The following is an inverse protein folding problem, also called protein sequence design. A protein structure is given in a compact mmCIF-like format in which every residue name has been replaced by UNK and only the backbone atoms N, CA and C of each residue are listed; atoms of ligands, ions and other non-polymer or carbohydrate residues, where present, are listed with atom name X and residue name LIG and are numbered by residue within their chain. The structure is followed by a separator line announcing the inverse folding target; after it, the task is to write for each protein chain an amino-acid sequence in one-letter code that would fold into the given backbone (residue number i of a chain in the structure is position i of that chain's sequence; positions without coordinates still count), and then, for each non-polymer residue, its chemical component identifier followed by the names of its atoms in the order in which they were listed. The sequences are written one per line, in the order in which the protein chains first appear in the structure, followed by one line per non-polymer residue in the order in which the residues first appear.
data_IF_963830525894
#
_entry.id   IF_963830525894
#
_cell.length_a   1.000
_cell.length_b   1.000
_cell.length_c   1.000
_cell.angle_alpha   90.00
_cell.angle_beta   90.00
_cell.angle_gamma   90.00
#
_symmetry.space_group_name_H-M   'P 1'
#
loop_
_entity.id
_entity.type
_entity.pdbx_description
1 polymer ?
#
# COMPACT_ATOMS: atom_id res chain seq x y z
N UNK A 1 32.50 -5.89 0.54
CA UNK A 1 32.14 -5.16 2.02
C UNK A 1 30.27 -5.57 1.92
N UNK A 2 29.45 -5.45 3.33
CA UNK A 2 28.43 -5.65 3.22
C UNK A 2 27.75 -4.27 2.61
N UNK A 3 26.23 -4.15 2.63
CA UNK A 3 25.21 -2.97 1.97
C UNK A 3 24.53 -2.97 3.22
N UNK A 4 24.05 -1.52 3.31
CA UNK A 4 23.36 -1.32 4.86
C UNK A 4 21.83 -0.92 4.53
N UNK A 5 21.12 -1.96 5.11
CA UNK A 5 19.29 -1.36 4.57
C UNK A 5 18.50 -0.88 5.15
N UNK A 6 18.22 0.39 5.27
CA UNK A 6 17.08 1.09 6.52
C UNK A 6 15.60 0.54 5.94
N UNK A 7 15.22 -0.30 7.02
CA UNK A 7 13.72 -0.57 6.74
C UNK A 7 12.98 0.71 7.69
N UNK A 8 11.59 1.38 7.27
CA UNK A 8 11.39 2.19 7.83
C UNK A 8 10.21 1.58 9.03
N UNK A 9 10.41 1.88 10.28
CA UNK A 9 9.36 2.13 11.25
C UNK A 9 8.85 2.27 11.79
N UNK A 10 9.02 4.19 11.86
CA UNK A 10 8.77 5.00 12.01
C UNK A 10 7.16 5.21 11.56
N UNK A 11 7.03 5.13 9.91
CA UNK A 11 5.65 5.14 9.48
C UNK A 11 4.86 3.97 9.73
N UNK A 12 4.89 3.28 10.81
CA UNK A 12 3.88 1.87 11.00
C UNK A 12 3.80 0.91 10.25
N UNK A 13 4.61 0.71 9.72
CA UNK A 13 4.69 -0.04 8.43
C UNK A 13 3.74 -1.75 9.22
N UNK A 14 3.27 -2.41 8.09
CA UNK A 14 2.59 -3.89 8.37
C UNK A 14 3.61 -4.73 8.19
N UNK A 15 4.76 -4.64 7.20
CA UNK A 15 5.76 -5.72 6.94
C UNK A 15 6.76 -5.27 8.06
N UNK A 16 7.63 -5.99 9.04
CA UNK A 16 8.70 -5.70 10.02
C UNK A 16 9.47 -6.91 9.99
N UNK A 17 11.01 -6.11 9.64
CA UNK A 17 11.94 -7.18 9.58
C UNK A 17 11.99 -8.16 11.00
N UNK A 18 11.50 -8.39 11.99
CA UNK A 18 11.70 -8.66 13.61
C UNK A 18 10.76 -9.22 13.83
N UNK A 19 9.32 -8.98 12.66
CA UNK A 19 8.46 -10.32 13.08
C UNK A 19 7.64 -10.69 12.24
N UNK A 20 7.53 -10.11 10.80
CA UNK A 20 6.95 -10.79 9.89
C UNK A 20 7.33 -10.86 8.19
N UNK A 21 8.67 -9.89 8.57
CA UNK A 21 9.16 -10.28 6.77
C UNK A 21 10.68 -10.87 7.21
N UNK A 22 10.83 -12.09 8.55
CA UNK A 22 12.36 -12.38 9.10
C UNK A 22 13.03 -12.98 8.15
N UNK A 23 12.33 -14.43 7.29
CA UNK A 23 12.39 -15.25 5.78
C UNK A 23 13.41 -13.77 5.13
N UNK A 24 13.28 -13.14 4.84
CA UNK A 24 13.31 -11.70 3.59
C UNK A 24 14.46 -11.07 4.68
N UNK A 25 14.91 -10.77 5.84
CA UNK A 25 15.79 -10.10 6.61
C UNK A 25 17.20 -11.30 6.48
N UNK A 26 16.81 -12.53 6.92
CA UNK A 26 17.72 -13.66 6.85
C UNK A 26 18.38 -13.52 5.67
N UNK A 27 17.45 -14.01 4.76
CA UNK A 27 18.06 -14.30 3.39
C UNK A 27 19.03 -13.28 2.97
N UNK A 28 18.42 -12.00 2.78
CA UNK A 28 19.30 -11.33 3.01
C UNK A 28 20.59 -10.42 3.35
N UNK A 29 20.56 -10.84 4.80
CA UNK A 29 21.62 -10.72 5.62
C UNK A 29 22.85 -12.05 5.26
N UNK A 30 22.51 -13.33 4.82
CA UNK A 30 23.13 -14.22 3.67
C UNK A 30 23.56 -13.74 2.39
N UNK A 31 23.75 -12.67 2.37
CA UNK A 31 24.11 -12.13 0.78
C UNK A 31 24.26 -10.79 0.76
N UNK A 32 25.39 -10.48 2.09
CA UNK A 32 25.81 -9.53 2.12
C UNK A 32 25.34 -8.26 2.36
N UNK A 33 23.43 -8.41 2.58
CA UNK A 33 23.23 -6.90 2.99
C UNK A 33 22.66 -6.78 4.70
N UNK A 34 23.19 -5.98 5.42
CA UNK A 34 22.87 -5.67 6.49
C UNK A 34 21.57 -5.05 7.14
N UNK A 35 20.34 -5.56 7.26
CA UNK A 35 19.45 -5.17 7.64
C UNK A 35 19.08 -4.06 9.02
N UNK A 36 18.53 -2.87 9.30
CA UNK A 36 17.99 -2.16 10.28
C UNK A 36 16.88 -1.55 10.02
N UNK A 37 16.46 -1.42 11.25
CA UNK A 37 15.40 -0.91 12.07
C UNK A 37 15.61 0.43 11.83
N UNK A 38 15.24 1.19 11.13
CA UNK A 38 14.92 2.85 10.85
C UNK A 38 14.15 3.31 11.39
N UNK A 39 14.27 4.29 12.30
CA UNK A 39 13.48 4.63 13.65
C UNK A 39 13.48 6.45 13.43
N UNK A 40 14.38 7.18 12.51
CA UNK A 40 14.31 8.22 12.53
C UNK A 40 13.41 9.06 12.28
N UNK A 41 12.75 10.86 12.64
CA UNK A 41 11.45 11.08 12.73
C UNK A 41 12.00 12.75 12.87
N UNK A 42 11.70 13.54 11.81
CA UNK A 42 11.97 13.81 10.96
C UNK A 42 13.00 12.89 10.01
N UNK A 43 12.45 11.87 8.55
CA UNK A 43 13.67 11.75 8.09
C UNK A 43 14.60 12.74 7.30
N UNK A 44 15.68 12.71 7.04
CA UNK A 44 16.55 13.37 6.88
C UNK A 44 17.77 13.14 5.82
N UNK A 45 18.16 13.71 4.95
CA UNK A 45 19.11 13.29 3.56
C UNK A 45 21.08 13.26 4.98
N UNK A 46 20.90 13.14 5.53
CA UNK A 46 21.82 13.27 6.66
C UNK A 46 21.88 11.59 7.03
N UNK A 47 20.70 11.42 7.91
CA UNK A 47 20.26 10.38 8.15
C UNK A 47 20.79 9.22 7.15
N UNK A 48 19.98 9.30 5.80
CA UNK A 48 19.79 8.13 4.89
C UNK A 48 21.29 8.35 4.52
N UNK A 49 22.24 8.91 4.41
CA UNK A 49 23.87 8.91 4.26
C UNK A 49 24.42 7.58 4.58
N UNK A 50 23.72 6.90 5.96
CA UNK A 50 24.42 6.00 6.28
C UNK A 50 23.88 5.07 5.89
N UNK A 51 22.88 4.78 5.02
CA UNK A 51 22.47 3.34 3.99
C UNK A 51 22.59 3.79 2.70
N UNK A 52 22.30 2.22 2.37
CA UNK A 52 22.76 2.55 0.65
C UNK A 52 21.32 2.26 0.11
N UNK A 53 20.12 2.17 0.81
CA UNK A 53 18.63 1.42 0.37
C UNK A 53 17.73 1.72 1.36
N UNK A 54 16.97 2.14 1.18
CA UNK A 54 15.57 2.89 2.17
C UNK A 54 14.27 1.68 1.26
N UNK A 55 13.89 1.42 2.62
CA UNK A 55 12.16 0.54 2.34
C UNK A 55 11.38 0.71 3.10
N UNK A 56 10.84 1.07 2.43
CA UNK A 56 8.99 1.63 3.43
C UNK A 56 8.02 0.03 3.26
N UNK A 57 7.31 -0.81 3.95
CA UNK A 57 6.65 -1.64 3.79
C UNK A 57 5.36 -1.97 4.56
N UNK A 58 4.32 -1.08 3.82
CA UNK A 58 3.23 -0.92 3.63
C UNK A 58 3.10 -0.04 4.92
N UNK A 59 3.06 1.56 4.76
CA UNK A 59 2.87 2.06 6.02
C UNK A 59 1.64 2.41 6.25
N UNK A 60 0.81 1.81 7.74
CA UNK A 60 -0.57 1.89 7.67
C UNK A 60 -1.15 2.59 8.63
N UNK A 61 -2.25 3.45 8.39
CA UNK A 61 -2.01 4.95 9.05
C UNK A 61 -1.55 5.73 9.07
N UNK A 62 -0.11 5.99 8.55
CA UNK A 62 0.75 6.81 8.56
C UNK A 62 0.96 7.86 6.99
N UNK A 63 1.53 8.82 7.31
CA UNK A 63 2.01 9.93 6.44
C UNK A 63 3.33 10.38 6.48
N UNK A 64 4.26 10.03 5.13
CA UNK A 64 5.51 10.67 5.31
C UNK A 64 4.88 12.28 5.24
N UNK A 65 5.88 13.06 5.66
CA UNK A 65 5.70 14.57 5.47
C UNK A 65 6.28 15.10 3.98
N UNK A 66 6.10 15.99 3.61
CA UNK A 66 6.71 16.92 2.23
C UNK A 66 8.04 16.85 2.63
N UNK A 67 8.14 17.33 3.98
CA UNK A 67 9.70 17.78 3.91
C UNK A 67 10.50 16.52 3.90
N UNK A 68 10.25 15.17 4.45
CA UNK A 68 10.89 13.72 3.93
C UNK A 68 10.50 13.34 2.94
N UNK A 69 9.69 13.56 2.13
CA UNK A 69 9.60 13.15 0.57
C UNK A 69 10.67 13.65 0.11
N UNK A 70 11.08 14.76 0.48
CA UNK A 70 11.83 15.56 0.00
C UNK A 70 13.61 15.34 0.01
N UNK A 71 13.31 15.26 1.39
CA UNK A 71 14.87 14.85 2.00
C UNK A 71 15.20 13.21 0.87
N UNK A 72 14.06 12.41 0.80
CA UNK A 72 14.14 10.81 0.05
C UNK A 72 14.21 11.08 -1.25
N UNK A 73 13.76 12.18 -1.77
CA UNK A 73 13.97 12.36 -3.27
C UNK A 73 15.37 13.29 -3.63
N UNK A 74 15.89 14.03 -3.01
CA UNK A 74 17.27 14.40 -2.78
C UNK A 74 18.25 13.43 -2.64
N UNK A 75 18.22 12.53 -1.68
CA UNK A 75 19.32 11.57 -1.88
C UNK A 75 19.07 10.50 -2.54
N UNK A 76 18.17 9.94 -3.32
CA UNK A 76 18.14 8.88 -4.43
C UNK A 76 18.99 9.92 -5.48
N UNK A 77 18.19 11.21 -5.32
CA UNK A 77 19.11 11.97 -6.87
C UNK A 77 20.40 12.18 -6.65
N UNK A 78 20.91 13.24 -5.82
CA UNK A 78 22.16 13.63 -5.42
C UNK A 78 23.00 12.43 -4.95
N UNK A 79 22.63 11.46 -4.10
CA UNK A 79 23.61 10.71 -3.19
C UNK A 79 23.50 9.38 -3.76
N UNK A 80 22.77 8.70 -4.59
CA UNK A 80 22.32 7.94 -5.08
C UNK A 80 21.92 6.45 -4.49
N UNK A 81 21.09 7.26 -3.61
CA UNK A 81 20.40 5.60 -2.39
C UNK A 81 19.44 4.98 -3.51
N UNK A 82 19.27 3.93 -3.02
CA UNK A 82 18.12 2.82 -3.77
C UNK A 82 16.76 3.20 -2.86
N UNK A 83 15.94 2.75 -3.36
CA UNK A 83 14.32 3.14 -2.72
C UNK A 83 13.15 2.07 -2.83
N UNK A 84 12.99 0.94 -2.20
CA UNK A 84 11.98 0.62 -2.19
C UNK A 84 10.42 0.91 -1.73
N UNK A 85 9.69 0.70 -2.51
CA UNK A 85 7.82 0.68 -1.53
C UNK A 85 7.16 -0.05 -2.66
N UNK A 86 6.90 -0.68 -1.00
CA UNK A 86 6.06 -1.64 -1.20
C UNK A 86 4.23 -1.61 -0.31
N UNK A 87 3.75 -1.62 -1.40
CA UNK A 87 2.12 -1.68 -1.02
C UNK A 87 1.23 -2.69 -0.59
N UNK A 88 -0.05 -2.72 -0.49
CA UNK A 88 -1.07 -3.89 -0.62
C UNK A 88 -2.18 -3.43 -1.32
N UNK A 89 -3.04 -4.33 -1.22
CA UNK A 89 -4.57 -4.10 -1.71
C UNK A 89 -5.62 -3.03 -0.53
N UNK A 90 -6.00 -2.23 -1.93
CA UNK A 90 -6.32 -1.16 -1.46
C UNK A 90 -5.72 0.35 -1.98
N UNK A 91 -4.34 0.45 -1.81
CA UNK A 91 -3.26 1.04 -2.17
C UNK A 91 -4.11 2.51 -0.62
N UNK A 92 -3.17 3.21 -1.00
CA UNK A 92 -2.81 4.11 -0.05
C UNK A 92 -4.03 4.59 0.26
N UNK A 93 -5.33 4.74 -0.28
CA UNK A 93 -6.78 4.89 0.06
C UNK A 93 -6.82 3.75 1.26
N UNK A 94 -6.63 2.69 0.67
CA UNK A 94 -6.63 1.21 1.74
C UNK A 94 -5.89 1.43 2.71
N UNK A 95 -4.93 2.00 3.09
CA UNK A 95 -3.97 1.93 3.88
C UNK A 95 -3.85 3.05 4.49
N UNK A 96 -4.39 4.25 4.47
CA UNK A 96 -4.62 5.45 4.61
C UNK A 96 -3.13 6.50 4.52
N UNK A 97 -2.30 5.96 3.86
CA UNK A 97 -0.58 6.25 3.41
C UNK A 97 -0.85 7.10 2.10
N UNK A 98 0.63 7.91 1.83
CA UNK A 98 1.17 8.74 0.68
C UNK A 98 2.15 8.30 -0.20
N UNK A 99 2.24 6.80 0.34
CA UNK A 99 3.28 6.25 -0.63
C UNK A 99 3.60 6.69 -2.41
N UNK A 100 2.24 6.85 -2.84
CA UNK A 100 2.33 7.70 -4.41
C UNK A 100 2.62 9.10 -3.85
N UNK A 101 3.11 9.71 -3.09
CA UNK A 101 3.56 11.49 -3.15
C UNK A 101 4.70 11.37 -2.87
N UNK A 102 4.88 10.27 -2.78
CA UNK A 102 7.13 9.65 -2.82
C UNK A 102 7.08 9.45 -4.14
N UNK A 103 6.35 8.21 -4.58
CA UNK A 103 6.83 7.66 -6.19
C UNK A 103 6.06 8.31 -7.31
N UNK A 104 5.18 9.80 -6.84
CA UNK A 104 5.21 10.25 -8.29
C UNK A 104 6.16 11.11 -8.71
N UNK A 105 7.04 11.40 -7.93
CA UNK A 105 8.30 12.13 -8.29
C UNK A 105 9.36 11.58 -9.23
N UNK A 106 8.70 9.94 -9.39
CA UNK A 106 10.08 9.16 -10.40
C UNK A 106 8.52 8.93 -11.25
N UNK A 107 7.64 9.07 -11.31
CA UNK A 107 6.28 9.05 -12.44
C UNK A 107 5.63 7.38 -12.30
N UNK A 108 5.40 6.63 -11.02
CA UNK A 108 5.08 6.08 -10.63
C UNK A 108 3.51 6.28 -9.54
N UNK A 109 2.52 5.93 -9.83
CA UNK A 109 1.37 5.70 -8.69
C UNK A 109 1.02 4.42 -7.89
N UNK A 110 0.63 3.98 -7.05
CA UNK A 110 -0.21 2.87 -6.56
C UNK A 110 -1.75 3.26 -6.49
N UNK A 111 -2.32 2.19 -7.34
CA UNK A 111 -3.50 2.35 -7.43
C UNK A 111 -4.23 1.57 -6.10
N UNK A 112 -5.69 2.27 -5.88
CA UNK A 112 -6.67 2.19 -4.65
C UNK A 112 -7.42 0.68 -5.02
N UNK A 113 -7.06 -0.37 -5.56
CA UNK A 113 -7.64 -1.68 -6.20
C UNK A 113 -6.77 -2.99 -5.42
N UNK A 114 -7.32 -4.27 -5.76
CA UNK A 114 -6.90 -5.03 -5.50
C UNK A 114 -6.95 -6.28 -6.80
N UNK A 115 -5.57 -7.20 -6.84
CA UNK A 115 -5.43 -7.61 -8.15
C UNK A 115 -6.02 -9.24 -7.61
N UNK A 116 -6.50 -9.44 -8.66
CA UNK A 116 -7.44 -10.99 -8.71
C UNK A 116 -6.70 -11.53 -9.74
N UNK A 117 -7.08 -12.99 -9.78
CA UNK A 117 -7.06 -13.96 -10.61
C UNK A 117 -7.76 -14.46 -10.65
N UNK A 118 -8.29 -15.28 -11.32
CA UNK A 118 -9.53 -16.23 -11.15
C UNK A 118 -9.20 -17.81 -11.79
N UNK A 119 -7.78 -18.01 -12.70
CA UNK A 119 -7.64 -19.23 -13.14
C UNK A 119 -6.17 -19.12 -13.49
N UNK A 120 -5.41 -18.30 -13.20
CA UNK A 120 -4.06 -18.26 -12.82
C UNK A 120 -3.74 -17.75 -11.67
N UNK A 121 -3.74 -18.93 -10.31
CA UNK A 121 -3.92 -18.47 -8.91
C UNK A 121 -2.95 -19.30 -8.36
N UNK A 122 -2.58 -19.29 -7.42
CA UNK A 122 -2.64 -20.53 -5.94
C UNK A 122 -3.55 -20.60 -4.97
N UNK A 123 -4.98 -21.22 -5.62
CA UNK A 123 -6.05 -21.83 -4.90
C UNK A 123 -7.13 -20.97 -4.14
N UNK A 124 -6.61 -19.40 -4.12
CA UNK A 124 -7.29 -18.58 -3.94
C UNK A 124 -7.03 -16.76 -4.88
N UNK A 125 -7.97 -16.18 -5.65
CA UNK A 125 -8.12 -15.72 -6.84
C UNK A 125 -7.07 -14.17 -6.26
N UNK A 126 -7.01 -13.85 -4.82
CA UNK A 126 -6.12 -12.58 -4.55
C UNK A 126 -4.55 -12.90 -4.49
N UNK A 127 -4.02 -14.14 -4.61
CA UNK A 127 -3.07 -14.91 -4.99
C UNK A 127 -2.54 -15.30 -6.48
N UNK A 128 -2.85 -14.62 -7.34
CA UNK A 128 -2.25 -14.20 -8.93
C UNK A 128 -0.71 -14.83 -8.66
N UNK A 129 -0.75 -16.18 -9.97
CA UNK A 129 0.77 -16.47 -10.24
C UNK A 129 0.77 -15.57 -11.72
N UNK A 130 2.24 -14.50 -11.21
CA UNK A 130 2.36 -13.65 -12.48
C UNK A 130 3.97 -14.63 -13.38
N UNK A 131 3.69 -14.14 -14.48
CA UNK A 131 4.69 -14.93 -15.48
C UNK A 131 4.18 -13.66 -16.61
N UNK A 132 3.63 -12.49 -16.72
CA UNK A 132 4.01 -11.33 -17.80
C UNK A 132 5.18 -10.70 -17.42
N UNK A 133 6.09 -10.95 -17.77
CA UNK A 133 7.48 -10.28 -17.64
C UNK A 133 7.81 -9.61 -19.00
N UNK A 134 7.30 -8.09 -19.18
CA UNK A 134 7.12 -6.97 -20.36
C UNK A 134 8.74 -6.77 -20.84
N UNK A 135 9.59 -6.55 -20.54
CA UNK A 135 10.95 -5.88 -20.45
C UNK A 135 12.06 -7.08 -19.73
N UNK A 136 13.05 -7.70 -20.18
CA UNK A 136 14.51 -8.56 -19.91
C UNK A 136 14.77 -7.09 -18.84
N UNK A 137 14.86 -7.72 -17.64
CA UNK A 137 15.84 -6.78 -16.69
C UNK A 137 16.09 -7.40 -15.46
N UNK A 138 16.93 -6.65 -14.87
CA UNK A 138 17.93 -7.64 -13.83
C UNK A 138 17.01 -7.83 -12.74
N UNK A 139 16.18 -7.44 -12.29
CA UNK A 139 14.83 -7.78 -11.03
C UNK A 139 14.24 -9.03 -11.66
N UNK A 140 14.30 -9.53 -12.89
CA UNK A 140 12.82 -10.77 -13.72
C UNK A 140 14.40 -11.81 -13.69
N UNK A 141 15.57 -11.49 -13.86
CA UNK A 141 16.71 -12.27 -14.56
C UNK A 141 16.65 -13.53 -13.50
N UNK A 142 16.52 -15.14 -14.16
CA UNK A 142 16.10 -15.94 -13.41
C UNK A 142 14.79 -16.50 -12.98
N UNK A 143 13.80 -15.61 -13.07
CA UNK A 143 12.59 -16.11 -12.41
C UNK A 143 11.42 -16.62 -13.87
N UNK A 144 10.90 -17.36 -13.70
CA UNK A 144 9.85 -18.38 -14.29
C UNK A 144 8.23 -17.22 -13.95
N UNK A 145 8.06 -17.52 -12.54
CA UNK A 145 6.79 -17.35 -11.93
C UNK A 145 7.02 -16.82 -10.67
N UNK A 146 5.93 -15.79 -10.31
CA UNK A 146 5.90 -14.96 -8.88
C UNK A 146 4.58 -15.05 -8.39
N UNK A 147 4.57 -15.30 -6.81
CA UNK A 147 3.38 -15.16 -6.37
C UNK A 147 3.29 -14.06 -5.99
N UNK A 148 2.12 -13.41 -6.50
CA UNK A 148 1.81 -11.74 -6.74
C UNK A 148 0.33 -11.63 -5.23
N UNK A 149 0.71 -12.29 -4.15
CA UNK A 149 -0.07 -12.01 -2.62
C UNK A 149 -1.29 -10.56 -2.44
N UNK A 150 -2.18 -10.57 -2.79
CA UNK A 150 -2.84 -9.50 -1.97
C UNK A 150 -2.56 -8.07 -2.28
N UNK A 151 -1.88 -7.96 -3.48
CA UNK A 151 -1.63 -6.56 -4.23
C UNK A 151 -2.32 -5.79 -4.66
N UNK A 152 -2.16 -4.21 -4.94
CA UNK A 152 -3.12 -3.34 -6.12
C UNK A 152 -2.44 -3.23 -6.67
N UNK A 153 -2.90 -2.80 -7.80
CA UNK A 153 -1.86 -2.64 -9.16
C UNK A 153 -0.89 -1.20 -8.99
N UNK A 154 -0.73 -1.00 -10.37
CA UNK A 154 0.48 0.52 -10.41
C UNK A 154 0.19 1.08 -11.65
N UNK A 155 0.25 2.63 -11.48
CA UNK A 155 0.12 3.16 -13.06
C UNK A 155 1.41 3.95 -12.73
N UNK A 156 1.53 3.69 -14.54
CA UNK A 156 2.83 4.67 -15.04
C UNK A 156 2.84 5.72 -15.60
N UNK A 157 3.01 7.49 -14.47
CA UNK A 157 2.39 8.82 -15.36
C UNK A 157 3.15 9.59 -15.60
N UNK A 158 4.41 9.30 -15.51
CA UNK A 158 5.61 10.00 -16.16
C UNK A 158 6.85 9.05 -17.23
N UNK A 159 7.90 10.01 -17.93
CA UNK A 159 8.53 9.84 -18.90
C UNK A 159 9.67 9.30 -17.86
N UNK A 160 10.16 8.07 -18.00
CA UNK A 160 11.29 7.33 -16.92
C UNK A 160 11.10 6.64 -16.26
N UNK A 161 9.54 5.84 -15.74
CA UNK A 161 9.39 4.88 -15.12
C UNK A 161 8.84 3.89 -16.24
N UNK A 162 9.25 2.41 -15.52
CA UNK A 162 8.72 1.38 -16.75
C UNK A 162 7.98 0.05 -15.85
N UNK A 163 7.21 -0.81 -16.11
CA UNK A 163 6.91 -1.71 -16.06
C UNK A 163 7.40 -2.79 -16.37
N UNK A 164 8.20 -3.73 -15.00
CA UNK A 164 8.82 -5.17 -15.47
C UNK A 164 8.27 -6.54 -15.30
N UNK A 165 7.16 -5.84 -14.55
CA UNK A 165 6.26 -7.35 -14.46
C UNK A 165 4.85 -7.06 -14.28
N UNK A 166 3.22 -7.20 -15.31
CA UNK A 166 1.93 -6.97 -15.45
C UNK A 166 1.15 -8.27 -14.62
N UNK A 167 -0.24 -7.71 -14.44
CA UNK A 167 -1.17 -8.36 -14.61
C UNK A 167 -1.73 -9.76 -15.40
N UNK A 168 -1.94 -10.50 -15.41
CA UNK A 168 -2.02 -12.09 -16.34
C UNK A 168 -3.51 -11.50 -17.56
N UNK A 169 -3.68 -11.35 -18.69
CA UNK A 169 -4.98 -11.82 -19.42
C UNK A 169 -5.94 -11.72 -18.72
N UNK A 170 -5.68 -12.62 -17.61
CA UNK A 170 -6.98 -13.83 -17.18
C UNK A 170 -6.96 -12.76 -15.49
N UNK A 171 -6.28 -11.73 -15.50
CA UNK A 171 -7.12 -11.18 -13.95
C UNK A 171 -7.89 -9.73 -13.90
N UNK A 172 -7.86 -9.20 -12.93
CA UNK A 172 -9.34 -8.41 -12.86
C UNK A 172 -8.36 -7.30 -11.76
N UNK A 173 -7.79 -6.03 -12.23
CA UNK A 173 -7.64 -5.65 -13.16
C UNK A 173 -6.31 -6.59 -14.20
N UNK A 174 -6.54 -6.53 -15.77
CA UNK A 174 -5.81 -6.99 -16.85
C UNK A 174 -5.05 -6.71 -17.16
N UNK A 175 -3.71 -6.80 -17.32
CA UNK A 175 -2.33 -6.58 -18.25
C UNK A 175 -2.16 -4.99 -17.70
N UNK A 176 -2.22 -4.79 -16.33
CA UNK A 176 -2.46 -3.65 -15.41
C UNK A 176 -0.22 -3.86 -14.51
N UNK A 177 0.27 -2.99 -14.44
CA UNK A 177 1.95 -3.07 -14.20
C UNK A 177 1.55 -3.33 -12.20
N UNK A 178 2.69 -4.09 -12.02
CA UNK A 178 2.64 -4.68 -10.67
C UNK A 178 3.88 -3.86 -9.91
N UNK A 179 5.16 -4.48 -10.94
CA UNK A 179 6.70 -4.59 -10.44
C UNK A 179 6.44 -2.76 -11.10
N UNK A 180 7.11 -1.89 -11.28
CA UNK A 180 7.22 -0.77 -11.65
C UNK A 180 8.85 -0.14 -11.08
N UNK A 181 9.76 0.14 -12.37
CA UNK A 181 11.30 0.46 -11.90
C UNK A 181 10.96 2.20 -12.26
N UNK A 182 12.07 2.78 -12.10
CA UNK A 182 12.58 3.73 -12.10
C UNK A 182 14.04 4.18 -12.03
N UNK A 183 14.81 5.34 -12.83
CA UNK A 183 16.57 5.22 -12.64
C UNK A 183 16.52 6.48 -12.18
N UNK A 184 16.30 7.48 -11.82
CA UNK A 184 16.61 9.11 -11.52
C UNK A 184 17.72 9.33 -11.14
N UNK A 185 18.42 9.93 -12.07
CA UNK A 185 19.88 10.24 -11.81
C UNK A 185 20.85 9.89 -11.62
N UNK A 186 20.73 9.18 -10.43
CA UNK A 186 22.03 8.41 -10.03
C UNK A 186 21.08 7.56 -9.08
N UNK A 187 20.06 7.09 -8.57
CA UNK A 187 19.34 6.70 -8.16
C UNK A 187 18.40 5.22 -8.38
N UNK A 188 18.14 4.58 -7.85
CA UNK A 188 17.12 3.94 -8.12
C UNK A 188 16.04 3.41 -7.26
N UNK A 189 14.95 3.36 -7.90
CA UNK A 189 13.59 3.15 -7.53
C UNK A 189 12.63 2.04 -7.92
N UNK A 190 12.10 0.84 -7.20
CA UNK A 190 11.29 -0.34 -7.44
C UNK A 190 10.07 0.21 -6.23
N UNK A 191 9.04 -0.34 -7.38
CA UNK A 191 7.49 0.20 -6.43
C UNK A 191 7.01 -1.01 -6.40
N UNK A 192 6.10 -2.19 -5.61
CA UNK A 192 5.51 -3.37 -6.28
C UNK A 192 4.08 -2.91 -5.34
N UNK A 193 3.64 -3.44 -5.80
CA UNK A 193 1.84 -2.81 -5.24
C UNK A 193 1.23 -4.08 -4.21
N UNK A 194 2.51 -5.26 -3.55
CA UNK A 194 2.46 -5.82 -2.62
C UNK A 194 3.56 -6.04 -1.99
N UNK A 195 3.48 -6.09 -0.62
CA UNK A 195 4.61 -6.60 0.67
C UNK A 195 4.35 -7.96 1.09
N UNK A 196 2.73 -8.29 1.06
CA UNK A 196 2.32 -9.70 1.16
C UNK A 196 2.94 -10.86 0.33
N UNK A 197 3.49 -10.83 -0.56
CA UNK A 197 4.58 -11.54 -1.20
C UNK A 197 5.96 -11.93 -1.12
N UNK A 198 6.66 -11.07 0.56
CA UNK A 198 7.51 -11.18 1.40
C UNK A 198 7.41 -11.64 2.54
N UNK A 199 6.10 -11.80 3.03
CA UNK A 199 5.66 -12.24 4.45
C UNK A 199 6.04 -13.78 4.53
N UNK A 200 6.56 -13.98 5.91
CA UNK A 200 7.14 -15.37 6.36
C UNK A 200 5.74 -15.72 6.66
N UNK A 201 5.79 -17.23 6.37
CA UNK A 201 4.59 -18.23 6.28
C UNK A 201 3.40 -18.38 6.24
N UNK A 202 3.39 -18.01 5.22
CA UNK A 202 1.65 -17.16 4.89
C UNK A 202 1.63 -17.83 3.07
N UNK A 203 0.83 -18.23 2.45
CA UNK A 203 0.19 -18.89 1.54
C UNK A 203 1.08 -18.08 -0.10
N UNK A 204 1.51 -18.06 -0.67
CA UNK A 204 1.89 -16.78 -1.84
C UNK A 204 2.60 -15.94 -1.19
N UNK A 205 3.59 -16.12 0.26
CA UNK A 205 4.61 -15.36 0.75
C UNK A 205 6.27 -15.75 0.18
N UNK A 206 7.07 -15.15 1.28
CA UNK A 206 8.21 -15.26 0.58
C UNK A 206 8.67 -16.87 0.39
N UNK A 207 8.66 -17.83 1.01
CA UNK A 207 8.60 -18.96 0.47
C UNK A 207 8.33 -19.62 -1.04
N UNK A 208 7.59 -18.76 -1.66
CA UNK A 208 6.41 -18.99 -2.89
C UNK A 208 7.20 -18.79 -4.13
N UNK A 209 7.42 -20.28 -5.10
CA UNK A 209 8.11 -19.71 -6.61
C UNK A 209 9.51 -18.77 -6.40
N UNK A 210 9.60 -18.20 -6.95
CA UNK A 210 10.75 -17.35 -6.93
C UNK A 210 10.38 -16.22 -6.02
N UNK A 211 9.97 -15.85 -5.09
CA UNK A 211 9.80 -14.62 -4.74
C UNK A 211 11.04 -14.55 -3.90
N UNK A 212 11.86 -15.67 -3.18
CA UNK A 212 13.10 -15.22 -2.89
C UNK A 212 14.59 -14.38 -3.75
N UNK A 213 14.17 -14.94 -5.48
CA UNK A 213 14.77 -14.35 -6.33
C UNK A 213 15.02 -13.13 -6.24
N UNK A 214 13.49 -13.29 -6.45
CA UNK A 214 13.24 -11.80 -6.89
C UNK A 214 13.58 -10.39 -6.07
N UNK A 215 13.69 -11.01 -4.69
CA UNK A 215 13.95 -9.88 -3.65
C UNK A 215 15.50 -9.92 -3.80
N UNK A 216 16.19 -11.11 -3.87
CA UNK A 216 17.64 -10.59 -3.79
C UNK A 216 17.81 -10.03 -5.16
N UNK A 217 17.51 -10.29 -6.24
CA UNK A 217 17.41 -9.36 -7.34
C UNK A 217 16.87 -7.69 -7.44
N UNK A 218 15.79 -7.18 -6.56
CA UNK A 218 15.98 -5.78 -6.10
C UNK A 218 16.82 -5.52 -5.36
N UNK A 219 17.21 -6.25 -4.74
CA UNK A 219 17.84 -5.62 -2.90
C UNK A 219 19.86 -5.42 -4.17
N UNK A 220 20.26 -6.38 -5.09
CA UNK A 220 21.27 -6.24 -5.50
C UNK A 220 21.10 -5.19 -6.79
N UNK A 221 19.89 -4.34 -7.54
CA UNK A 221 19.97 -3.88 -8.78
C UNK A 221 19.47 -2.56 -7.84
N UNK A 222 18.95 -2.19 -7.24
CA UNK A 222 19.09 -1.09 -5.99
C UNK A 222 19.94 -0.15 -5.75
N UNK A 223 20.84 -1.01 -5.79
CA UNK A 223 22.65 -0.77 -5.50
C UNK A 223 22.91 -0.20 -6.71
N UNK A 224 22.93 1.73 -6.63
CA UNK A 224 23.12 1.85 -8.37
C UNK A 224 24.68 1.95 -8.19
N UNK A 225 25.30 2.11 -9.48
CA UNK A 225 26.75 1.90 -9.98
C UNK A 225 27.03 3.25 -8.60
N UNK A 226 26.89 4.37 -8.64
CA UNK A 226 27.12 5.12 -8.25
C UNK A 226 27.44 5.36 -6.52
N UNK A 227 26.93 4.51 -5.83
CA UNK A 227 26.46 4.15 -4.34
C UNK A 227 27.84 3.18 -4.42
N UNK A 228 27.78 2.30 -5.35
CA UNK A 228 28.95 1.44 -5.43
C UNK A 228 30.12 2.54 -5.21
N UNK A 229 30.42 2.65 -6.26
CA UNK A 229 31.18 3.69 -6.24
C UNK A 229 31.91 4.38 -5.03
N UNK A 230 31.03 5.03 -4.34
CA UNK A 230 30.84 5.86 -2.74
C UNK A 230 31.56 5.16 -1.77
N UNK A 231 30.76 3.67 -1.78
CA UNK A 231 31.42 2.64 -1.00
C UNK A 231 33.10 1.91 -0.89
N UNK A 232 33.14 1.75 -2.20
CA UNK A 232 34.88 1.60 -2.83
C UNK A 232 35.73 2.53 -2.20
N UNK A 233 34.91 4.28 -3.10
CA UNK A 233 36.17 5.47 -3.35
C UNK A 233 36.24 6.44 -1.36
N UNK A 234 35.35 6.04 -0.97
CA UNK A 234 34.82 6.57 0.37
C UNK A 234 35.08 5.99 1.33
N UNK A 235 35.09 6.25 3.39
CA UNK A 235 34.70 5.82 3.96
C UNK A 235 33.33 6.57 4.52
N UNK A 236 32.56 5.63 3.86
CA UNK A 236 31.43 6.26 4.20
C UNK A 236 30.95 5.53 5.47
N UNK A 237 30.11 6.50 6.20
CA UNK A 237 30.11 6.30 8.00
C UNK A 237 28.87 5.22 7.68
N UNK A 238 29.48 4.12 8.62
CA UNK A 238 28.81 2.92 8.74
C UNK A 238 27.53 3.04 9.78
N UNK A 239 26.19 2.17 9.86
CA UNK A 239 25.25 2.27 10.93
C UNK A 239 26.09 2.11 11.83
N UNK A 240 25.36 2.63 13.25
CA UNK A 240 25.93 1.73 14.61
C UNK A 240 25.20 0.60 14.51
N UNK A 241 25.84 -0.82 14.90
CA UNK A 241 24.83 -1.56 15.43
C UNK A 241 23.96 -2.26 16.02
N UNK A 242 22.89 -1.74 15.39
CA UNK A 242 21.83 -2.61 16.42
C UNK A 242 21.91 -3.73 17.02
N UNK A 243 22.58 -3.75 18.40
CA UNK A 243 22.41 -5.28 19.60
C UNK A 243 21.19 -5.88 19.06
N UNK A 244 21.04 -6.94 18.21
CA UNK A 244 19.62 -7.55 18.54
C UNK A 244 19.40 -7.97 20.18
N UNK A 245 18.04 -7.83 20.50
CA UNK A 245 17.75 -7.90 21.68
C UNK A 245 17.41 -9.41 22.08
N UNK A 246 18.39 -9.46 23.05
CA UNK A 246 18.93 -10.92 23.37
C UNK A 246 17.75 -11.87 24.20
N UNK A 247 16.84 -12.99 23.17
CA UNK A 247 15.69 -13.50 24.07
C UNK A 247 16.09 -14.29 25.23
N UNK A 248 16.21 -13.92 26.11
CA UNK A 248 16.15 -13.60 27.82
C UNK A 248 15.20 -14.72 27.72
N UNK A 249 15.40 -16.31 27.77
CA UNK A 249 14.57 -17.24 28.38
C UNK A 249 14.42 -17.10 29.29
N UNK A 250 12.98 -16.86 30.09
CA UNK A 250 13.21 -16.53 31.92
C UNK A 250 13.45 -18.03 32.55
N UNK A 251 14.23 -18.45 33.23
CA UNK A 251 14.43 -19.35 34.17
C UNK A 251 13.63 -18.62 35.24
N UNK A 252 12.53 -19.46 35.50
CA UNK A 252 12.07 -18.76 37.49
C UNK A 252 13.21 -18.98 38.39
N UNK A 253 13.75 -17.67 39.17
CA UNK A 253 14.04 -18.20 40.93
C UNK A 253 13.67 -16.60 41.56
N UNK A 254 13.02 -16.60 42.66
CA UNK A 254 12.19 -15.36 43.20
C UNK A 254 13.80 -15.02 44.07
N UNK A 255 13.41 -13.63 44.33
CA UNK A 255 13.55 -13.01 45.61
C UNK A 255 13.52 -11.75 45.66
N UNK A 256 12.92 -11.38 46.88
CA UNK A 256 12.58 -9.88 48.00
C UNK A 256 12.65 -8.55 47.37
N UNK A 257 12.17 -7.96 46.98
CA UNK A 257 12.44 -6.16 46.96
C UNK A 257 12.63 -5.77 48.21
N UNK A 258 13.37 -4.62 48.32
CA UNK A 258 12.70 -3.42 48.46
C UNK A 258 13.32 -2.26 47.67
N UNK A 259 11.96 -1.00 47.39
CA UNK A 259 12.33 -0.24 46.74
C UNK A 259 13.16 1.19 46.91
N UNK A 260 13.72 1.99 46.13
CA UNK A 260 14.23 2.92 45.88
C UNK A 260 13.64 3.91 44.52
N UNK A 261 13.27 4.93 44.43
CA UNK A 261 12.77 5.99 43.13
C UNK A 261 13.78 6.83 43.55
N UNK A 262 14.21 7.41 42.16
CA UNK A 262 14.91 8.69 42.28
C UNK A 262 14.22 9.46 41.01
N UNK A 263 13.26 10.23 41.16
CA UNK A 263 12.42 11.00 40.25
C UNK A 263 13.55 12.07 40.21
N UNK A 264 14.00 11.92 38.61
CA UNK A 264 15.14 12.87 37.93
C UNK A 264 14.19 13.53 36.75
N UNK A 265 13.76 14.92 36.12
CA UNK A 265 13.44 15.65 35.80
C UNK A 265 14.69 15.93 34.70
N UNK A 266 15.53 15.30 33.55
CA UNK A 266 15.86 15.70 32.63
C UNK A 266 14.99 16.79 31.73
N UNK A 267 15.11 17.65 32.25
CA UNK A 267 15.18 18.81 31.22
C UNK A 267 16.16 19.26 30.12
N UNK A 268 15.29 18.25 29.25
CA UNK A 268 15.97 18.17 27.77
C UNK A 268 16.16 19.95 27.27
N UNK A 269 17.37 20.58 27.18
CA UNK A 269 17.88 21.92 26.78
C UNK A 269 17.92 21.45 25.39
N UNK A 270 17.51 21.44 24.37
CA UNK A 270 17.07 21.27 22.61
C UNK A 270 17.72 22.34 21.89
N UNK A 271 19.49 22.99 22.24
CA UNK A 271 19.54 24.24 21.00
C UNK A 271 19.76 23.34 19.81
N UNK A 272 18.56 24.57 19.27
CA UNK A 272 18.68 24.32 18.00
C UNK A 272 19.54 25.36 17.20
N UNK A 273 20.84 25.39 17.13
CA UNK A 273 21.31 26.31 16.09
C UNK A 273 21.19 26.16 14.66
N UNK A 274 20.35 26.81 14.17
CA UNK A 274 19.80 26.62 12.42
C UNK A 274 20.57 28.42 11.79
N UNK A 275 21.92 27.93 10.83
CA UNK A 275 22.37 28.98 9.93
C UNK A 275 21.60 29.71 8.98
N UNK A 276 20.69 30.04 9.36
CA UNK A 276 19.78 30.80 8.38
C UNK A 276 20.76 31.99 7.85
N UNK A 277 20.85 31.85 6.03
CA UNK A 277 21.56 32.51 5.12
C UNK A 277 20.55 33.63 4.71
N UNK A 278 19.50 33.98 4.82
CA UNK A 278 18.39 34.95 4.05
C UNK A 278 17.05 35.04 4.92
N UNK A 279 17.03 36.61 4.84
CA UNK A 279 16.04 36.80 5.59
C UNK A 279 14.56 36.32 5.37
N UNK A 280 14.39 36.06 4.19
CA UNK A 280 13.47 35.67 3.63
C UNK A 280 13.00 34.17 4.14
N UNK A 281 14.18 32.95 4.45
CA UNK A 281 14.31 32.06 4.73
C UNK A 281 13.21 31.96 5.79
N UNK A 282 14.11 32.89 6.65
CA UNK A 282 13.55 32.91 8.01
C UNK A 282 12.26 33.23 8.49
N UNK A 283 11.58 34.21 7.59
CA UNK A 283 10.10 34.58 7.86
C UNK A 283 9.57 33.54 7.19
N UNK A 284 9.98 32.81 5.99
CA UNK A 284 8.97 31.47 5.58
C UNK A 284 8.98 30.44 6.45
N UNK A 285 10.51 30.03 7.09
CA UNK A 285 10.09 29.09 8.43
C UNK A 285 9.63 29.38 9.83
N UNK A 286 9.14 30.87 10.03
CA UNK A 286 8.30 31.07 11.22
C UNK A 286 7.31 31.34 10.89
N UNK A 287 6.51 31.39 9.62
CA UNK A 287 5.36 31.01 9.04
C UNK A 287 5.21 29.36 9.06
N UNK A 288 5.63 28.64 8.71
CA UNK A 288 5.67 27.17 8.95
C UNK A 288 5.36 26.60 10.50
N UNK A 289 6.08 27.04 11.55
CA UNK A 289 6.22 27.22 12.99
C UNK A 289 4.78 27.83 13.39
N UNK A 290 4.47 28.97 13.18
CA UNK A 290 3.32 29.29 13.59
C UNK A 290 1.99 28.53 13.13
N UNK A 291 2.20 27.97 11.49
CA UNK A 291 1.07 27.21 11.03
C UNK A 291 0.92 26.01 12.22
N UNK A 292 2.11 25.64 12.48
CA UNK A 292 2.09 24.10 13.35
C UNK A 292 1.59 24.74 14.95
N UNK A 293 1.94 25.60 15.19
CA UNK A 293 1.46 26.14 16.55
C UNK A 293 -0.39 26.02 16.78
N UNK A 294 -0.46 26.72 15.44
CA UNK A 294 -2.13 26.51 15.49
C UNK A 294 -2.67 25.82 15.35
N UNK A 295 -2.05 24.71 14.76
CA UNK A 295 -2.75 23.02 14.57
C UNK A 295 -2.29 21.95 16.15
N UNK A 296 -1.42 22.36 17.04
CA UNK A 296 -1.37 21.92 18.25
C UNK A 296 -2.34 22.65 18.76
N UNK A 297 -2.56 23.87 18.51
CA UNK A 297 -4.03 24.60 19.31
C UNK A 297 -5.04 24.04 19.28
N UNK A 298 -5.42 23.93 17.72
CA UNK A 298 -6.57 23.78 17.40
C UNK A 298 -6.93 22.31 17.63
N UNK A 299 -6.21 21.55 17.86
CA UNK A 299 -6.26 20.09 18.55
C UNK A 299 -6.10 19.96 20.47
N UNK A 300 -5.70 20.69 20.76
CA UNK A 300 -5.49 21.15 22.67
C UNK A 300 -7.10 21.47 22.61
N UNK A 301 -8.01 22.18 21.55
CA UNK A 301 -8.97 23.11 21.66
C UNK A 301 -9.97 21.97 22.17
N UNK A 302 -9.83 20.97 20.93
CA UNK A 302 -10.67 19.92 20.67
C UNK A 302 -10.64 19.08 21.71
N UNK A 303 -9.46 18.97 22.31
CA UNK A 303 -9.57 17.97 23.49
C UNK A 303 -9.80 18.48 24.84
N UNK A 304 -9.76 20.05 24.80
CA UNK A 304 -10.76 20.33 25.98
C UNK A 304 -11.73 20.43 25.58
N UNK A 305 -12.62 21.22 24.46
CA UNK A 305 -13.79 20.38 24.52
C UNK A 305 -14.60 18.88 24.92
N UNK A 306 -13.56 17.56 24.16
CA UNK A 306 -14.45 16.66 24.30
C UNK A 306 -14.19 16.15 25.73
N UNK A 307 -13.04 16.92 27.04
CA UNK A 307 -13.19 17.00 28.19
C UNK A 307 -14.34 17.25 28.99
N UNK A 308 -14.62 18.68 28.55
CA UNK A 308 -15.80 19.72 29.15
C UNK A 308 -17.04 18.85 28.54
N UNK A 309 -17.14 17.98 27.74
CA UNK A 309 -18.50 17.67 27.29
C UNK A 309 -18.78 16.52 28.21
N UNK A 310 -17.92 16.02 28.90
CA UNK A 310 -18.17 14.57 29.73
C UNK A 310 -18.26 14.75 30.67
N UNK A 311 -19.22 14.95 31.47
CA UNK A 311 -19.78 14.82 32.79
C UNK A 311 -20.29 13.43 33.04
N UNK A 312 -18.99 12.91 33.41
CA UNK A 312 -18.78 11.38 33.97
C UNK A 312 -17.20 11.11 34.23
N UNK A 313 -17.02 10.54 35.52
CA UNK A 313 -15.97 10.22 35.64
C UNK A 313 -15.68 8.37 35.44
N UNK A 314 -15.30 8.46 33.92
CA UNK A 314 -14.34 7.37 32.97
C UNK A 314 -14.22 7.65 31.66
N UNK A 315 -13.11 7.53 31.48
CA UNK A 315 -13.20 7.45 29.66
C UNK A 315 -12.39 6.53 29.31
N UNK A 316 -13.36 5.38 29.06
CA UNK A 316 -13.21 3.99 28.20
C UNK A 316 -12.79 4.51 26.90
N UNK A 317 -12.25 4.34 26.38
CA UNK A 317 -11.86 4.37 24.68
C UNK A 317 -12.12 3.09 24.24
N UNK A 318 -13.53 2.53 24.13
CA UNK A 318 -13.62 1.32 23.48
C UNK A 318 -13.99 1.86 21.70
N UNK A 319 -13.76 1.03 21.12
CA UNK A 319 -14.07 1.24 19.80
C UNK A 319 -14.79 0.56 19.30
N UNK A 320 -16.15 0.91 18.13
CA UNK A 320 -17.49 0.10 18.01
C UNK A 320 -17.54 -0.98 16.94
N UNK A 321 -17.27 -2.16 17.50
CA UNK A 321 -17.59 -3.46 16.30
C UNK A 321 -19.40 -3.81 16.95
N UNK A 322 -20.10 -3.87 15.72
CA UNK A 322 -21.36 -4.06 16.00
C UNK A 322 -21.70 -5.72 15.52
N UNK A 323 -22.04 -6.20 16.71
CA UNK A 323 -22.53 -7.57 16.89
C UNK A 323 -24.79 -7.58 16.57
N UNK A 324 -24.37 -9.61 16.46
CA UNK A 324 -25.84 -9.99 16.45
C UNK A 324 -26.55 -10.16 15.52
N UNK A 325 -26.82 -11.46 15.09
CA UNK A 325 -27.20 -12.67 15.95
C UNK A 325 -27.48 -14.02 15.10
N UNK A 326 -27.97 -15.80 15.49
CA UNK A 326 -27.50 -15.69 16.77
C UNK A 326 -27.12 -17.54 16.89
N UNK A 327 -26.67 -18.30 17.64
CA UNK A 327 -26.94 -19.09 18.35
C UNK A 327 -27.82 -21.09 17.94
N UNK A 328 -26.78 -21.44 17.60
CA UNK A 328 -27.24 -22.88 18.02
C UNK A 328 -26.09 -24.13 18.14
N UNK A 329 -26.28 -24.80 19.43
CA UNK A 329 -25.35 -25.67 20.00
C UNK A 329 -25.78 -27.70 20.25
N UNK A 330 -24.99 -28.62 19.55
CA UNK A 330 -25.12 -29.59 19.92
C UNK A 330 -24.08 -30.35 19.91
N UNK A 331 -23.49 -31.07 21.25
CA UNK A 331 -22.46 -32.35 21.21
C UNK A 331 -21.42 -33.11 20.34
N UNK A 332 -20.42 -33.20 20.30
CA UNK A 332 -19.60 -34.10 20.63
C UNK A 332 -20.27 -35.94 20.63
N UNK A 333 -19.64 -36.61 19.73
CA UNK A 333 -18.41 -37.56 20.76
C UNK A 333 -17.32 -38.45 20.41
N UNK A 334 -16.68 -38.44 21.13
CA UNK A 334 -14.98 -38.77 20.58
C UNK A 334 -15.17 -40.36 20.27
N UNK A 335 -14.62 -40.43 19.61
CA UNK A 335 -13.94 -42.28 19.02
C UNK A 335 -12.91 -42.15 18.52
N UNK A 336 -11.78 -42.68 18.65
CA UNK A 336 -9.95 -42.86 18.18
C UNK A 336 -9.90 -44.38 17.53
N UNK A 337 -9.15 -44.08 16.44
CA UNK A 337 -8.74 -45.46 15.47
C UNK A 337 -9.49 -45.93 14.49
N UNK A 338 -9.08 -45.68 13.25
CA UNK A 338 -7.84 -47.05 12.37
C UNK A 338 -7.64 -46.45 11.55
N UNK A 339 -6.18 -46.41 11.18
CA UNK A 339 -5.65 -46.60 9.28
C UNK A 339 -6.58 -48.01 8.74
N UNK A 340 -6.67 -47.81 7.55
CA UNK A 340 -6.10 -48.37 6.13
C UNK A 340 -7.28 -48.03 4.59
N UNK A 341 -6.01 -48.35 3.41
CA UNK A 341 -6.83 -48.35 2.50
C UNK A 341 -8.38 -48.18 1.62
N UNK A 342 -8.70 -47.36 1.11
CA UNK A 342 -9.31 -47.82 -0.44
C UNK A 342 -9.21 -47.36 -0.78
N UNK A 343 -8.50 -47.13 -2.32
CA UNK A 343 -9.21 -46.32 -3.38
C UNK A 343 -9.60 -47.24 -4.56
N UNK A 344 -11.29 -47.14 -4.92
CA UNK A 344 -11.87 -47.75 -5.44
C UNK A 344 -13.13 -47.61 -5.84
N UNK A 345 -14.26 -46.20 -5.83
CA UNK A 345 -15.73 -46.39 -6.66
C UNK A 345 -16.18 -45.35 -6.78
N UNK A 346 -15.40 -44.47 -8.19
CA UNK A 346 -16.45 -44.13 -9.31
C UNK A 346 -17.69 -44.87 -9.34
N UNK A 347 -18.57 -44.31 -9.79
CA UNK A 347 -19.77 -44.26 -10.42
C UNK A 347 -20.76 -45.80 -9.59
N UNK A 348 -21.83 -44.87 -8.96
CA UNK A 348 -22.90 -45.10 -9.25
C UNK A 348 -23.87 -44.26 -7.95
N UNK A 349 -24.71 -43.21 -8.20
CA UNK A 349 -26.26 -43.21 -7.83
C UNK A 349 -26.66 -41.99 -8.81
N UNK A 350 -27.44 -42.07 -10.02
CA UNK A 350 -28.20 -41.13 -10.65
C UNK A 350 -29.48 -42.18 -10.92
N UNK A 351 -30.34 -41.34 -11.28
CA UNK A 351 -31.64 -42.19 -11.21
C UNK A 351 -32.50 -43.02 -9.81
N UNK A 352 -32.44 -41.96 -9.28
CA UNK A 352 -34.30 -42.52 -8.73
C UNK A 352 -34.64 -41.11 -7.71
N UNK A 353 -35.07 -40.16 -7.64
CA UNK A 353 -37.12 -40.17 -8.05
C UNK A 353 -36.85 -38.83 -8.68
N UNK A 354 -38.56 -38.99 -9.54
CA UNK A 354 -39.33 -37.74 -9.72
C UNK A 354 -40.71 -38.58 -9.80
N UNK A 355 -41.62 -37.64 -9.54
CA UNK A 355 -42.98 -37.96 -9.36
C UNK A 355 -43.35 -38.52 -7.66
N UNK A 356 -44.14 -36.85 -6.86
CA UNK A 356 -45.10 -36.13 -7.06
C UNK A 356 -44.76 -34.97 -6.14
N UNK A 357 -45.60 -33.95 -6.88
CA UNK A 357 -46.39 -32.45 -6.46
C UNK A 357 -46.57 -31.20 -7.16
N UNK A 358 -47.81 -31.54 -7.63
CA UNK A 358 -48.21 -30.00 -8.71
C UNK A 358 -48.16 -28.72 -7.36
N UNK A 359 -48.25 -27.61 -8.35
CA UNK A 359 -48.74 -26.39 -7.94
C UNK A 359 -48.58 -26.07 -6.73
N UNK A 360 -48.14 -24.79 -6.21
CA UNK A 360 -48.81 -23.51 -5.53
C UNK A 360 -47.64 -22.06 -6.33
N UNK A 361 -48.24 -21.34 -6.37
CA UNK A 361 -47.61 -19.98 -7.11
C UNK A 361 -47.17 -19.47 -5.57
N UNK A 362 -45.88 -18.69 -5.85
CA UNK A 362 -44.97 -18.05 -5.21
C UNK A 362 -44.54 -16.44 -6.10
N UNK A 363 -44.84 -15.97 -6.21
CA UNK A 363 -44.75 -14.30 -6.60
C UNK A 363 -45.33 -13.50 -6.05
N UNK A 364 -45.02 -12.74 -5.12
CA UNK A 364 -45.33 -11.46 -4.55
C UNK A 364 -44.42 -11.12 -3.64
N UNK A 365 -44.27 -9.76 -3.40
CA UNK A 365 -43.04 -9.32 -2.76
C UNK A 365 -44.35 -8.34 -1.37
N UNK A 366 -43.72 -8.43 -0.39
CA UNK A 366 -45.10 -7.89 0.61
C UNK A 366 -44.84 -6.06 0.37
N UNK A 367 -46.48 -5.35 0.53
CA UNK A 367 -46.50 -3.98 0.56
C UNK A 367 -45.79 -3.50 1.59
N UNK A 368 -45.76 -1.86 0.85
CA UNK A 368 -44.50 -1.02 1.40
C UNK A 368 -45.17 -0.44 2.74
N UNK A 369 -44.57 0.02 3.79
CA UNK A 369 -45.19 -0.20 5.27
C UNK A 369 -45.96 1.37 5.06
N UNK A 370 -47.19 2.01 5.94
CA UNK A 370 -47.89 2.82 5.77
C UNK A 370 -47.34 4.23 6.22
N UNK A 371 -46.20 4.09 7.31
CA UNK A 371 -45.62 5.21 7.95
C UNK A 371 -44.73 6.05 7.22
N UNK A 372 -45.41 6.54 6.10
CA UNK A 372 -44.73 7.47 5.08
C UNK A 372 -45.85 8.48 4.29
N UNK A 373 -46.61 8.90 4.63
CA UNK A 373 -47.73 10.25 4.61
C UNK A 373 -46.92 11.13 5.23
N UNK A 374 -46.77 12.58 4.69
CA UNK A 374 -46.95 13.64 4.69
C UNK A 374 -47.37 14.24 5.64
N UNK A 375 -46.64 15.32 6.92
CA UNK A 375 -47.36 16.32 7.09
C UNK A 375 -46.68 17.73 6.60
N UNK A 376 -47.09 18.61 6.06
CA UNK A 376 -46.40 19.87 6.06
C UNK A 376 -46.35 21.04 7.02
N UNK A 377 -45.43 21.41 7.84
CA UNK A 377 -44.92 22.34 8.71
C UNK A 377 -44.11 23.46 8.27
N UNK A 378 -44.47 25.18 8.79
CA UNK A 378 -43.68 25.85 7.94
C UNK A 378 -42.82 25.69 8.98
N UNK A 379 -41.28 26.15 9.27
CA UNK A 379 -40.72 27.18 10.06
C UNK A 379 -39.74 27.46 9.17
N UNK A 380 -39.04 28.95 9.63
CA UNK A 380 -37.86 29.63 8.57
C UNK A 380 -36.51 29.11 9.85
N UNK A 381 -35.55 29.02 8.83
CA UNK A 381 -34.38 28.54 9.37
C UNK A 381 -33.15 28.07 8.58
N UNK A 382 -32.95 29.22 7.96
CA UNK A 382 -32.23 29.09 7.33
C UNK A 382 -30.47 29.01 7.04
N UNK A 383 -30.29 27.79 7.48
CA UNK A 383 -28.87 27.13 7.88
C UNK A 383 -28.21 27.58 6.01
N UNK A 384 -27.10 28.06 6.28
CA UNK A 384 -25.92 28.23 5.07
C UNK A 384 -25.36 27.00 5.19
N UNK A 385 -25.08 26.55 3.56
CA UNK A 385 -24.29 25.38 3.31
C UNK A 385 -22.80 25.41 3.62
N UNK A 386 -22.28 24.52 4.49
CA UNK A 386 -20.82 24.46 4.98
C UNK A 386 -19.73 25.17 4.03
N UNK A 387 -18.72 26.40 4.57
CA UNK A 387 -18.22 26.90 3.14
C UNK A 387 -16.80 25.24 2.43
N UNK A 388 -17.01 25.21 0.99
CA UNK A 388 -16.61 24.63 0.18
C UNK A 388 -14.47 24.71 0.65
N UNK A 389 -14.26 23.54 0.97
CA UNK A 389 -12.53 23.75 1.62
C UNK A 389 -11.85 24.10 0.01
N UNK A 390 -11.29 25.48 0.11
CA UNK A 390 -10.89 25.81 -0.81
C UNK A 390 -9.49 24.63 -0.87
N UNK A 391 -9.42 23.66 -2.16
CA UNK A 391 -8.00 22.70 -2.47
C UNK A 391 -7.01 23.92 -2.51
N UNK A 392 -5.74 23.69 -2.45
CA UNK A 392 -4.62 24.51 -3.41
C UNK A 392 -4.72 24.20 -4.56
N UNK A 393 -4.81 25.43 -5.51
CA UNK A 393 -4.75 25.38 -6.81
C UNK A 393 -3.43 24.70 -7.47
N UNK A 394 -3.86 24.35 -7.80
CA UNK A 394 -2.81 23.22 -8.61
C UNK A 394 -2.35 24.44 -9.88
N UNK A 395 -0.82 24.66 -9.71
CA UNK A 395 0.19 25.45 -11.31
C UNK A 395 -0.63 24.91 -12.28
N UNK A 396 -0.06 25.87 -13.43
CA UNK A 396 -1.10 25.99 -14.53
C UNK A 396 0.25 24.65 -15.30
N UNK A 397 1.22 24.67 -14.60
CA UNK A 397 2.22 23.28 -15.41
C UNK A 397 1.71 22.23 -15.12
N UNK A 398 1.18 22.07 -13.50
CA UNK A 398 0.70 21.03 -13.07
C UNK A 398 -0.14 20.20 -14.07
N UNK A 399 -1.45 21.60 -14.13
CA UNK A 399 -2.75 21.04 -14.79
C UNK A 399 -2.47 20.40 -16.33
N UNK A 400 -1.64 21.08 -16.73
CA UNK A 400 -1.10 20.69 -18.23
C UNK A 400 -0.50 19.00 -18.20
N UNK A 401 0.35 18.68 -17.48
CA UNK A 401 0.76 17.73 -16.90
C UNK A 401 -0.39 16.60 -17.15
N UNK A 402 -1.03 16.81 -16.35
CA UNK A 402 -2.42 15.77 -15.85
C UNK A 402 -3.12 15.79 -16.88
N UNK A 403 -3.43 16.51 -17.57
CA UNK A 403 -4.30 16.80 -18.91
C UNK A 403 -3.41 15.86 -20.21
N UNK A 404 -1.97 16.08 -20.06
CA UNK A 404 -1.41 15.00 -21.24
C UNK A 404 -1.25 13.70 -20.80
N UNK A 405 -1.35 13.63 -19.45
CA UNK A 405 -1.58 11.93 -18.89
C UNK A 405 -2.24 11.65 -19.59
N UNK A 406 -3.35 12.37 -18.64
CA UNK A 406 -4.88 11.63 -19.60
C UNK A 406 -5.55 11.25 -20.83
N UNK A 407 -4.82 12.42 -21.81
CA UNK A 407 -4.16 11.89 -23.07
C UNK A 407 -3.92 10.76 -23.36
N UNK A 408 -2.77 10.32 -23.18
CA UNK A 408 -2.02 9.38 -23.08
C UNK A 408 -3.22 7.97 -22.99
N UNK A 409 -3.43 8.04 -21.79
CA UNK A 409 -4.52 7.03 -20.92
C UNK A 409 -5.83 7.22 -21.73
N UNK A 410 -6.16 7.92 -22.15
CA UNK A 410 -7.37 7.88 -23.00
C UNK A 410 -6.82 6.87 -24.66
N UNK A 411 -5.94 7.67 -24.94
CA UNK A 411 -5.60 6.89 -26.75
C UNK A 411 -5.29 5.24 -26.05
N UNK A 412 -4.61 4.66 -24.90
CA UNK A 412 -4.61 3.46 -24.59
C UNK A 412 -5.68 2.67 -24.39
N UNK A 413 -6.35 3.77 -23.52
CA UNK A 413 -7.75 2.63 -23.29
C UNK A 413 -8.59 2.68 -24.71
N UNK A 414 -8.62 3.38 -25.61
CA UNK A 414 -9.41 3.38 -27.15
C UNK A 414 -8.76 2.36 -27.99
N UNK A 415 -7.03 2.21 -28.23
CA UNK A 415 -6.53 1.06 -28.84
C UNK A 415 -6.28 -0.42 -28.33
N UNK A 416 -6.94 -0.36 -26.91
CA UNK A 416 -7.22 -1.47 -26.16
C UNK A 416 -9.08 -1.81 -26.56
N UNK A 417 -9.67 -0.78 -26.76
CA UNK A 417 -11.42 -1.40 -27.14
C UNK A 417 -11.20 -2.10 -28.80
N UNK A 418 -10.06 -0.89 -29.53
CA UNK A 418 -10.21 -1.96 -31.28
C UNK A 418 -9.36 -2.63 -30.99
N UNK A 419 -8.48 -3.52 -29.99
CA UNK A 419 -8.20 -4.67 -29.92
C UNK A 419 -9.38 -5.72 -29.45
N UNK A 420 -9.90 -5.03 -28.30
CA UNK A 420 -11.32 -6.27 -27.62
C UNK A 420 -11.92 -6.18 -29.22
N UNK A 421 -12.27 -5.34 -30.38
CA UNK A 421 -12.81 -5.30 -31.03
C UNK A 421 -12.42 -6.52 -32.25
N UNK A 422 -11.28 -6.80 -32.29
CA UNK A 422 -10.28 -7.31 -33.30
C UNK A 422 -10.80 -9.10 -32.40
N UNK A 423 -9.93 -9.00 -31.00
CA UNK A 423 -9.84 -10.53 -30.50
C UNK A 423 -11.93 -11.12 -30.83
N UNK A 424 -12.86 -10.13 -30.51
CA UNK A 424 -14.24 -10.54 -30.85
C UNK A 424 -14.16 -10.60 -32.07
N UNK A 425 -14.21 -9.98 -33.24
CA UNK A 425 -14.54 -10.42 -34.86
C UNK A 425 -13.63 -11.26 -35.71
N UNK A 426 -12.44 -11.91 -34.86
CA UNK A 426 -11.60 -13.32 -34.60
C UNK A 426 -11.89 -14.69 -34.31
N UNK A 427 -13.37 -14.54 -33.77
CA UNK A 427 -13.82 -15.40 -32.48
C UNK A 427 -13.03 -16.35 -31.83
N UNK A 428 -11.97 -15.45 -31.53
CA UNK A 428 -11.29 -15.52 -30.12
C UNK A 428 -11.49 -14.90 -28.47
N UNK A 429 -13.03 -14.45 -29.00
CA UNK A 429 -13.15 -13.97 -27.44
C UNK A 429 -14.70 -14.42 -27.75
N UNK A 430 -15.73 -14.82 -26.75
CA UNK A 430 -17.24 -14.92 -26.48
C UNK A 430 -17.96 -13.10 -26.55
N UNK A 431 -19.16 -13.78 -26.67
CA UNK A 431 -19.83 -12.54 -26.11
C UNK A 431 -20.14 -11.74 -25.07
N UNK A 432 -20.30 -12.87 -24.43
CA UNK A 432 -20.33 -12.28 -23.01
C UNK A 432 -19.02 -11.20 -22.07
N UNK A 433 -18.10 -12.05 -22.48
CA UNK A 433 -16.33 -11.47 -22.06
C UNK A 433 -16.57 -10.35 -22.56
N UNK A 434 -16.38 -10.29 -24.11
CA UNK A 434 -16.95 -9.05 -24.63
C UNK A 434 -17.94 -7.61 -24.59
N UNK A 435 -19.29 -8.13 -24.31
CA UNK A 435 -19.85 -7.23 -23.17
C UNK A 435 -19.50 -6.66 -22.04
N UNK A 436 -18.97 -7.72 -21.36
CA UNK A 436 -18.33 -7.25 -19.67
C UNK A 436 -16.96 -6.35 -19.75
N UNK A 437 -16.20 -6.73 -20.83
CA UNK A 437 -14.37 -5.91 -21.35
C UNK A 437 -15.35 -4.58 -21.77
N UNK A 438 -16.05 -4.77 -23.25
CA UNK A 438 -16.17 -2.93 -23.52
C UNK A 438 -17.16 -2.52 -22.90
N UNK A 439 -17.75 -2.34 -22.12
CA UNK A 439 -18.53 -2.12 -20.72
C UNK A 439 -17.79 -1.21 -20.02
N UNK A 440 -16.88 -2.12 -19.23
CA UNK A 440 -16.19 -1.40 -18.56
C UNK A 440 -14.96 -0.17 -19.25
N UNK A 441 -14.06 -0.41 -20.24
CA UNK A 441 -13.65 0.30 -20.81
C UNK A 441 -14.46 1.75 -20.96
N UNK A 442 -15.50 1.31 -21.87
CA UNK A 442 -16.35 2.41 -22.37
C UNK A 442 -16.68 3.58 -20.86
N UNK A 443 -17.09 2.72 -19.77
CA UNK A 443 -16.66 3.99 -18.68
C UNK A 443 -15.77 4.20 -18.22
N UNK A 444 -14.34 3.90 -17.91
CA UNK A 444 -13.60 4.33 -18.03
C UNK A 444 -12.77 5.89 -19.01
N UNK A 445 -13.44 5.53 -20.58
CA UNK A 445 -13.31 6.35 -21.45
C UNK A 445 -14.28 7.92 -21.11
N UNK A 446 -15.17 7.73 -20.57
CA UNK A 446 -16.07 8.52 -19.67
C UNK A 446 -16.30 8.99 -18.84
N UNK A 447 -15.16 8.29 -17.48
CA UNK A 447 -14.56 9.12 -16.40
C UNK A 447 -13.38 9.96 -17.13
N UNK A 448 -12.41 9.47 -17.86
CA UNK A 448 -11.36 10.41 -18.23
C UNK A 448 -11.73 11.41 -19.76
N UNK A 449 -12.75 11.34 -20.32
CA UNK A 449 -13.18 12.70 -20.38
C UNK A 449 -13.80 13.61 -19.40
N UNK A 450 -14.72 13.32 -18.47
CA UNK A 450 -15.24 13.77 -17.69
C UNK A 450 -14.02 14.80 -16.84
N UNK A 451 -12.66 14.31 -16.72
CA UNK A 451 -12.03 14.59 -15.98
C UNK A 451 -10.85 15.71 -16.58
N UNK A 452 -11.01 15.20 -18.27
CA UNK A 452 -10.31 16.00 -19.15
C UNK A 452 -10.77 17.39 -19.03
N UNK A 453 -12.38 17.55 -19.07
CA UNK A 453 -13.40 18.64 -19.20
C UNK A 453 -13.33 19.53 -17.91
N UNK A 454 -13.14 18.69 -16.53
CA UNK A 454 -12.76 19.66 -15.74
C UNK A 454 -11.58 20.26 -15.34
N UNK A 455 -10.08 19.54 -15.92
CA UNK A 455 -8.88 20.48 -16.20
C UNK A 455 -9.05 21.56 -17.37
N UNK A 456 -9.50 21.44 -18.10
CA UNK A 456 -9.64 22.55 -19.59
C UNK A 456 -10.58 23.70 -18.52
N UNK A 457 -11.26 23.75 -17.62
CA UNK A 457 -12.32 25.01 -17.19
C UNK A 457 -11.24 25.09 -16.37
N UNK A 458 -10.40 24.36 -15.61
CA UNK A 458 -9.31 24.85 -15.09
C UNK A 458 -8.25 25.72 -15.46
N UNK A 459 -7.80 25.75 -16.55
CA UNK A 459 -7.02 26.43 -17.53
C UNK A 459 -7.52 27.60 -18.52
N UNK A 460 -8.78 27.63 -18.42
CA UNK A 460 -9.26 28.67 -19.11
C UNK A 460 -9.65 29.88 -18.05
N UNK A 461 -9.44 29.28 -16.76
CA UNK A 461 -9.37 30.41 -15.47
C UNK A 461 -7.81 30.87 -15.19
#
# INVERSE_FOLDING_TARGET
MPYHIAFDISHKPRGRIDENITELRDYLNSNDFICYNFLEVPITEESLMLYDILVFVCPDFARISSLEITAIVNWIKNSGGGLLLLSHAGGDRGRGSNLSEISDQFGIAFENDQVLDERINLGLENIPLISSFNIPHPITAGIGSLCYRSGSSLSIIGSGAFSIADSNETSEPFSCPLICVAEPEKGRVCCIGSYEMFRDKVGGGFQCNDNPQLALNIFQWLLSDHRIELRTNVDMPTPATQTPPISSKTSLEQDTIPPTIPTEKTSLDIDFSMKISKKSELVELLKIFQNQINTIKSTIDKLIEKAMGTNNDNIDFENSETNQNSDSSQNFPSIEQEDKDLAQKSEKIEKHIFEDLEDTTLTALPPKPESLKKDEIDSEGALKPPPKLKTKDKTKNQLKNEKEGLKTKLTSVQDLLKFIDKKHTSGKMNDEEYVKRTKKLQSDIKKTKKRMDIINKLLEK
#
